data_IF_875779467787
#
_entry.id   IF_875779467787
#
_cell.length_a   1.000
_cell.length_b   1.000
_cell.length_c   1.000
_cell.angle_alpha   90.00
_cell.angle_beta   90.00
_cell.angle_gamma   90.00
#
_symmetry.space_group_name_H-M   'P 1'
#
loop_
_entity.id
_entity.type
_entity.pdbx_description
1 polymer ?
#
# COMPACT_ATOMS: atom_id res chain seq x y z
N UNK A 1 -5.38 -4.07 -22.83
CA UNK A 1 -4.23 -3.75 -22.35
C UNK A 1 -4.73 -3.31 -20.83
N UNK A 2 -3.94 -3.43 -20.21
CA UNK A 2 -4.01 -2.62 -18.56
C UNK A 2 -3.04 -1.59 -18.42
N UNK A 3 -3.25 -0.54 -18.09
CA UNK A 3 -2.19 0.62 -17.67
C UNK A 3 -2.40 0.62 -16.35
N UNK A 4 -1.11 0.45 -15.54
CA UNK A 4 -1.11 0.64 -13.73
C UNK A 4 0.23 1.91 -14.06
N UNK A 5 -0.48 2.74 -12.91
CA UNK A 5 0.73 3.34 -12.46
C UNK A 5 1.08 3.11 -10.54
N UNK A 6 2.23 2.97 -10.89
CA UNK A 6 3.13 3.14 -9.34
C UNK A 6 3.75 4.71 -8.78
N UNK A 7 2.96 4.80 -7.43
CA UNK A 7 3.10 6.13 -6.88
C UNK A 7 4.04 5.45 -5.49
N UNK A 8 5.49 6.00 -5.61
CA UNK A 8 6.37 5.85 -4.76
C UNK A 8 5.89 7.27 -3.74
N UNK A 9 5.55 6.94 -3.09
CA UNK A 9 4.95 7.93 -1.71
C UNK A 9 6.02 7.84 -0.61
N UNK A 10 6.73 7.01 -1.00
CA UNK A 10 8.26 7.06 0.04
C UNK A 10 9.11 7.89 -0.28
N UNK A 11 9.53 9.51 -0.57
CA UNK A 11 10.13 9.98 -0.95
C UNK A 11 11.82 9.86 -0.19
N UNK A 12 12.64 10.01 -0.95
CA UNK A 12 14.27 9.05 0.03
C UNK A 12 15.04 11.04 -0.14
N UNK A 13 14.80 12.47 -0.65
CA UNK A 13 15.36 12.96 -0.59
C UNK A 13 14.35 14.39 -0.56
N UNK A 14 14.56 14.95 0.52
CA UNK A 14 14.09 16.38 0.97
C UNK A 14 13.03 17.08 -0.18
N UNK A 15 11.85 16.79 -0.61
CA UNK A 15 10.81 17.13 -1.34
C UNK A 15 10.08 17.49 -0.36
N UNK A 16 10.07 18.46 -0.10
CA UNK A 16 9.03 19.59 0.99
C UNK A 16 7.37 19.24 0.06
N UNK A 17 7.44 18.81 2.05
CA UNK A 17 5.86 18.10 1.59
C UNK A 17 4.72 17.45 0.39
N UNK A 18 4.63 16.01 0.70
CA UNK A 18 4.18 15.26 -0.33
C UNK A 18 2.60 15.51 0.72
N UNK A 19 1.80 16.57 0.43
CA UNK A 19 0.34 16.91 0.50
C UNK A 19 -0.23 16.10 -0.41
N UNK A 20 -1.81 16.31 0.47
CA UNK A 20 -2.75 15.15 0.18
C UNK A 20 -3.45 15.66 -1.01
N UNK A 21 -3.67 17.09 -1.30
CA UNK A 21 -4.15 17.70 -2.60
C UNK A 21 -3.01 17.62 -3.80
N UNK A 22 -2.36 17.18 -3.47
CA UNK A 22 -0.84 16.63 -5.11
C UNK A 22 -1.30 15.72 -5.36
N UNK A 23 -1.03 14.43 -4.90
CA UNK A 23 -1.71 13.06 -4.57
C UNK A 23 -3.39 13.07 -5.14
N UNK A 24 -3.95 13.64 -5.00
CA UNK A 24 -5.38 13.67 -5.30
C UNK A 24 -5.32 13.89 -6.37
N UNK A 25 -4.81 15.63 -7.25
CA UNK A 25 -5.22 16.17 -7.97
C UNK A 25 -4.34 14.79 -9.12
N UNK A 26 -3.24 14.32 -8.80
CA UNK A 26 -2.49 13.73 -9.61
C UNK A 26 -3.17 12.17 -10.12
N UNK A 27 -4.10 11.74 -9.20
CA UNK A 27 -4.61 10.74 -9.45
C UNK A 27 -6.20 10.62 -9.80
N UNK A 28 -6.43 11.94 -9.68
CA UNK A 28 -7.83 12.64 -10.37
C UNK A 28 -7.70 12.53 -11.96
N UNK A 29 -6.43 13.37 -12.74
CA UNK A 29 -5.63 13.40 -13.81
C UNK A 29 -5.27 12.08 -14.66
N UNK A 30 -4.74 11.01 -13.70
CA UNK A 30 -4.43 9.56 -14.27
C UNK A 30 -6.30 9.01 -14.55
N UNK A 31 -6.95 9.20 -13.56
CA UNK A 31 -8.61 8.45 -14.41
C UNK A 31 -8.88 9.20 -15.61
N UNK A 32 -8.98 10.78 -15.65
CA UNK A 32 -9.41 11.55 -16.89
C UNK A 32 -8.07 10.93 -17.91
N UNK A 33 -7.18 10.53 -17.99
CA UNK A 33 -6.31 9.67 -18.57
C UNK A 33 -6.66 8.44 -19.67
N UNK A 34 -7.46 7.57 -18.59
CA UNK A 34 -8.01 6.50 -18.77
C UNK A 34 -6.85 5.03 -18.08
N UNK A 35 -5.83 6.02 -17.42
CA UNK A 35 -5.40 5.08 -16.41
C UNK A 35 -5.76 3.94 -15.53
N UNK A 36 -5.93 2.36 -15.54
CA UNK A 36 -6.45 1.49 -15.25
C UNK A 36 -6.65 1.52 -13.57
N UNK A 37 -5.37 1.25 -12.90
CA UNK A 37 -5.05 1.58 -11.26
C UNK A 37 -3.63 2.77 -11.16
N UNK A 38 -3.80 2.66 -9.71
CA UNK A 38 -3.04 3.32 -9.27
C UNK A 38 -2.37 2.90 -7.88
N UNK A 39 -1.19 2.10 -7.37
CA UNK A 39 -0.49 1.53 -6.88
C UNK A 39 0.22 2.38 -5.89
N UNK A 40 0.17 2.20 -4.64
CA UNK A 40 0.42 2.86 -3.75
C UNK A 40 0.92 2.05 -2.97
N UNK A 41 2.63 2.63 -2.45
CA UNK A 41 3.36 1.51 -1.61
C UNK A 41 3.85 2.07 -0.52
N UNK A 42 3.91 1.41 0.81
CA UNK A 42 4.33 2.41 2.02
C UNK A 42 5.50 2.05 2.64
N UNK A 43 6.44 1.22 1.69
CA UNK A 43 8.01 0.53 1.85
C UNK A 43 8.81 1.35 0.62
N UNK A 44 9.80 2.68 1.33
CA UNK A 44 10.86 3.14 0.43
C UNK A 44 11.62 1.84 -0.22
N UNK A 45 11.68 2.52 -1.96
CA UNK A 45 12.79 1.26 -1.94
C UNK A 45 14.48 1.16 -1.09
N UNK A 46 14.64 0.13 -1.55
CA UNK A 46 15.82 -0.80 -0.61
C UNK A 46 16.12 -0.19 0.59
N UNK A 47 14.92 -0.52 1.22
CA UNK A 47 14.16 -0.56 2.61
C UNK A 47 15.24 0.46 3.65
N UNK A 48 15.10 1.86 2.99
CA UNK A 48 15.34 3.28 3.26
C UNK A 48 13.61 3.74 4.03
N UNK A 49 14.30 4.58 5.08
CA UNK A 49 13.22 5.00 5.79
C UNK A 49 12.07 6.41 5.11
N UNK A 50 11.19 5.05 4.89
CA UNK A 50 9.96 6.54 4.31
C UNK A 50 9.94 7.62 5.10
N UNK A 51 9.76 8.53 4.28
CA UNK A 51 10.01 10.39 4.72
C UNK A 51 8.04 10.43 4.86
N UNK A 52 7.18 9.52 4.11
CA UNK A 52 5.92 10.28 3.87
C UNK A 52 5.52 10.11 5.61
N UNK A 53 4.16 11.14 5.41
CA UNK A 53 3.60 11.32 6.48
C UNK A 53 2.32 9.91 6.03
N UNK A 54 2.09 8.94 5.01
CA UNK A 54 0.81 8.56 4.92
C UNK A 54 1.03 7.40 4.95
N UNK A 55 -0.28 6.41 5.27
CA UNK A 55 -0.15 5.15 5.49
C UNK A 55 -1.39 4.99 3.91
N UNK A 56 -0.76 3.60 3.37
CA UNK A 56 -1.20 3.40 1.98
C UNK A 56 -2.96 3.20 2.18
N UNK A 57 -3.16 2.33 2.95
CA UNK A 57 -4.71 2.67 2.75
C UNK A 57 -5.52 3.31 3.41
N UNK A 58 -5.13 4.39 4.05
CA UNK A 58 -5.81 5.29 4.60
C UNK A 58 -5.57 6.48 3.41
N UNK A 59 -4.83 6.54 2.92
CA UNK A 59 -4.78 7.44 1.55
C UNK A 59 -5.52 7.11 0.66
N UNK A 60 -5.60 5.52 0.29
CA UNK A 60 -6.69 5.24 -0.52
C UNK A 60 -8.04 5.22 0.00
N UNK A 61 -8.72 5.22 1.23
CA UNK A 61 -9.51 5.60 1.61
C UNK A 61 -10.06 6.91 1.30
N UNK A 62 -9.29 7.87 1.68
CA UNK A 62 -9.40 9.45 1.14
C UNK A 62 -9.75 9.30 -0.33
N UNK A 63 -8.75 8.91 -1.03
CA UNK A 63 -8.82 9.20 -2.85
C UNK A 63 -10.24 8.33 -3.51
N UNK A 64 -10.62 7.18 -2.86
CA UNK A 64 -11.80 6.64 -3.12
C UNK A 64 -12.55 7.35 -3.27
N UNK A 65 -13.11 8.13 -2.08
CA UNK A 65 -14.22 9.44 -2.41
C UNK A 65 -13.71 10.65 -3.52
N UNK A 66 -12.72 10.66 -3.99
CA UNK A 66 -12.46 11.52 -4.74
C UNK A 66 -12.42 11.41 -6.44
N UNK A 67 -12.78 9.69 -6.42
CA UNK A 67 -12.60 8.84 -7.51
C UNK A 67 -13.05 8.07 -8.26
N UNK A 68 -14.17 7.77 -9.23
CA UNK A 68 -15.34 7.26 -9.86
C UNK A 68 -14.75 5.74 -10.44
N UNK A 69 -13.67 5.55 -11.42
CA UNK A 69 -13.45 4.49 -11.96
C UNK A 69 -12.21 3.53 -11.98
N UNK A 70 -10.80 4.52 -11.19
CA UNK A 70 -9.25 4.09 -11.66
C UNK A 70 -9.81 3.14 -10.64
N UNK A 71 -8.87 1.93 -10.20
CA UNK A 71 -8.32 0.95 -9.40
C UNK A 71 -7.63 1.81 -8.55
N UNK A 72 -7.63 1.56 -6.84
CA UNK A 72 -6.60 1.33 -5.70
C UNK A 72 -5.79 0.73 -5.36
N UNK A 73 -4.85 0.36 -5.43
CA UNK A 73 -4.01 -0.66 -5.04
C UNK A 73 -3.30 -0.27 -3.75
N UNK A 74 -3.06 -1.01 -2.76
CA UNK A 74 -2.63 -0.34 -1.55
C UNK A 74 -1.53 -1.71 -0.95
N UNK A 75 0.01 -1.23 -1.30
CA UNK A 75 1.07 -2.11 -0.71
C UNK A 75 1.01 -2.41 0.55
N UNK A 76 0.21 -3.42 1.37
CA UNK A 76 0.46 -3.64 2.52
C UNK A 76 0.98 -5.01 2.58
N UNK A 77 2.05 -5.39 3.73
CA UNK A 77 2.97 -5.88 3.93
C UNK A 77 1.94 -7.37 5.42
N UNK A 78 2.94 -8.17 4.79
CA UNK A 78 1.73 -9.70 5.86
C UNK A 78 2.92 -9.71 7.46
N UNK A 79 3.93 -8.96 6.85
CA UNK A 79 4.00 -9.00 8.42
C UNK A 79 3.89 -7.89 9.24
N UNK A 80 3.38 -6.97 8.78
CA UNK A 80 3.00 -5.68 9.54
C UNK A 80 1.88 -5.32 10.18
N UNK A 81 1.06 -6.69 9.68
CA UNK A 81 -0.44 -6.59 9.91
C UNK A 81 -1.10 -7.94 10.53
N UNK A 82 -2.29 -8.08 10.88
CA UNK A 82 -2.73 -8.62 11.11
C UNK A 82 -3.84 -9.51 10.36
N UNK A 83 -4.18 -10.72 9.96
CA UNK A 83 -4.59 -11.25 8.64
C UNK A 83 -5.85 -10.86 9.08
N UNK A 84 -7.07 -10.74 10.46
CA UNK A 84 -8.10 -10.39 10.46
C UNK A 84 -8.58 -9.07 9.95
N UNK A 85 -7.31 -8.35 10.47
CA UNK A 85 -7.87 -6.79 10.82
C UNK A 85 -7.40 -5.99 9.28
N UNK A 86 -6.54 -6.74 8.71
CA UNK A 86 -6.12 -6.40 7.23
C UNK A 86 -7.42 -6.58 6.36
N UNK A 87 -7.76 -8.14 6.18
CA UNK A 87 -9.11 -8.74 5.37
C UNK A 87 -10.06 -7.61 5.62
N UNK A 88 -10.69 -7.24 6.89
CA UNK A 88 -11.76 -6.42 7.12
C UNK A 88 -11.32 -5.03 6.77
N UNK A 89 -9.88 -4.60 6.87
CA UNK A 89 -9.88 -3.41 6.15
C UNK A 89 -10.47 -2.70 4.78
N UNK A 90 -9.93 -4.54 4.20
CA UNK A 90 -9.79 -4.12 2.55
C UNK A 90 -11.15 -4.55 2.25
N UNK A 91 -12.02 -5.09 3.23
CA UNK A 91 -13.36 -5.25 2.57
C UNK A 91 -14.18 -3.88 2.71
N UNK A 92 -13.45 -3.16 3.92
CA UNK A 92 -14.33 -1.77 4.14
C UNK A 92 -13.86 -1.03 2.97
N UNK A 93 -12.89 -1.12 2.65
CA UNK A 93 -12.50 0.27 1.22
C UNK A 93 -13.20 -0.48 0.33
N UNK A 94 -13.52 -1.72 -0.28
CA UNK A 94 -14.16 -2.34 -1.50
C UNK A 94 -15.50 -1.29 -1.13
N UNK A 95 -16.00 -1.91 -0.51
CA UNK A 95 -17.44 -1.26 0.09
C UNK A 95 -17.57 0.84 -0.56
N UNK A 96 -16.35 1.46 0.41
CA UNK A 96 -15.89 2.65 -0.05
C UNK A 96 -15.76 3.10 -1.12
N UNK A 97 -14.95 2.16 -2.42
CA UNK A 97 -14.18 2.66 -3.61
C UNK A 97 -15.25 1.88 -4.56
N UNK A 98 -16.40 1.26 -4.07
CA UNK A 98 -17.72 0.38 -4.87
C UNK A 98 -16.55 -0.42 -5.84
N UNK A 99 -16.02 -1.64 -5.25
CA UNK A 99 -15.57 -2.35 -5.88
C UNK A 99 -14.14 -1.89 -6.81
N UNK A 100 -13.66 -1.16 -6.34
CA UNK A 100 -12.21 -1.05 -7.02
C UNK A 100 -10.76 -1.12 -6.06
N UNK A 101 -10.71 -1.40 -5.16
CA UNK A 101 -9.89 -1.55 -4.16
C UNK A 101 -8.82 -2.88 -4.89
N UNK A 102 -7.81 -2.94 -4.43
CA UNK A 102 -6.59 -4.63 -4.71
C UNK A 102 -5.77 -3.99 -3.32
N UNK A 103 -4.96 -5.02 -3.43
CA UNK A 103 -3.76 -5.35 -2.25
C UNK A 103 -2.91 -5.83 -3.30
N UNK A 104 -1.97 -5.11 -3.09
CA UNK A 104 -0.36 -5.45 -3.51
C UNK A 104 0.38 -5.99 -2.20
N UNK A 105 0.12 -7.56 -2.11
CA UNK A 105 0.82 -8.47 -0.75
C UNK A 105 2.20 -8.01 -1.14
N UNK A 106 3.15 -7.61 -0.25
CA UNK A 106 4.92 -7.91 0.18
C UNK A 106 4.58 -9.04 0.98
N UNK A 107 5.30 -9.88 0.58
CA UNK A 107 5.62 -11.15 1.10
C UNK A 107 7.22 -11.08 1.14
N UNK A 108 7.90 -10.04 1.77
CA UNK A 108 9.41 -10.19 1.98
C UNK A 108 9.71 -9.31 2.76
N UNK A 109 10.65 -10.25 3.74
CA UNK A 109 10.84 -9.55 5.09
C UNK A 109 12.32 -8.60 5.33
N UNK A 110 11.91 -7.69 6.06
CA UNK A 110 12.85 -6.41 6.09
C UNK A 110 13.27 -6.41 7.82
N UNK A 111 14.10 -7.14 8.09
CA UNK A 111 14.76 -7.45 9.59
C UNK A 111 14.30 -5.86 10.34
N UNK A 112 14.52 -4.44 9.68
CA UNK A 112 14.39 -3.33 10.57
C UNK A 112 13.01 -3.30 10.46
N UNK A 113 11.93 -3.61 9.84
CA UNK A 113 10.44 -3.36 9.84
C UNK A 113 10.09 -4.51 10.78
N UNK A 114 10.84 -5.60 10.89
CA UNK A 114 10.19 -7.12 11.88
C UNK A 114 10.97 -6.55 13.50
N UNK A 115 11.83 -5.56 13.49
CA UNK A 115 12.33 -5.12 14.66
C UNK A 115 11.12 -4.34 15.14
N UNK A 116 10.62 -3.42 14.30
CA UNK A 116 9.68 -2.52 15.01
C UNK A 116 8.23 -2.80 15.16
N UNK A 117 8.03 -4.59 14.89
CA UNK A 117 6.53 -5.40 15.30
C UNK A 117 7.47 -6.25 16.55
N UNK A 118 7.78 -6.11 16.78
CA UNK A 118 8.32 -7.30 18.31
C UNK A 118 9.45 -7.89 17.86
N UNK A 119 9.43 -8.31 16.58
CA UNK A 119 10.79 -9.92 16.47
C UNK A 119 11.93 -9.03 15.50
N UNK A 120 12.95 -8.33 16.77
CA UNK A 120 14.12 -8.13 16.22
C UNK A 120 15.08 -9.54 15.78
N UNK A 121 15.02 -10.63 15.51
CA UNK A 121 14.91 -11.63 14.88
C UNK A 121 14.89 -11.84 14.05
N UNK A 122 13.46 -11.62 13.20
CA UNK A 122 13.02 -11.93 12.07
C UNK A 122 11.71 -13.05 12.22
N UNK A 123 11.97 -14.06 11.20
CA UNK A 123 11.70 -14.87 11.06
C UNK A 123 13.16 -16.25 10.40
N UNK A 124 12.83 -17.30 10.79
CA UNK A 124 13.15 -18.67 9.57
C UNK A 124 12.63 -18.31 8.06
N UNK A 125 13.42 -18.45 7.62
CA UNK A 125 13.08 -18.30 5.78
C UNK A 125 11.97 -19.19 5.32
N UNK A 126 11.40 -20.69 6.12
CA UNK A 126 10.51 -21.48 6.18
C UNK A 126 9.50 -20.78 6.91
N UNK A 127 9.05 -20.49 8.16
CA UNK A 127 8.61 -19.98 9.18
C UNK A 127 7.62 -19.06 8.44
N UNK A 128 8.80 -18.21 7.67
CA UNK A 128 8.03 -16.42 6.76
C UNK A 128 7.62 -17.16 5.67
N UNK A 129 7.75 -17.98 5.19
CA UNK A 129 6.95 -18.70 3.67
C UNK A 129 5.97 -19.20 4.09
N UNK A 130 5.82 -20.30 5.35
CA UNK A 130 4.80 -20.89 4.98
C UNK A 130 3.71 -19.57 6.12
N UNK A 131 3.69 -18.99 7.04
CA UNK A 131 2.92 -18.00 7.25
C UNK A 131 2.71 -16.72 6.27
N UNK A 132 3.29 -16.39 5.08
CA UNK A 132 2.81 -15.86 3.98
C UNK A 132 1.74 -16.53 3.13
N UNK A 133 1.86 -18.21 3.05
CA UNK A 133 1.04 -18.86 2.13
C UNK A 133 -0.58 -18.76 3.47
N UNK A 134 -0.16 -19.03 4.40
CA UNK A 134 -1.30 -19.35 5.30
C UNK A 134 -2.16 -17.62 6.02
N UNK A 135 -1.68 -16.48 5.16
CA UNK A 135 -2.39 -15.58 5.04
C UNK A 135 -3.31 -15.55 4.53
N UNK A 136 -2.91 -15.65 2.69
CA UNK A 136 -3.39 -15.23 1.77
C UNK A 136 -4.70 -16.25 1.66
N UNK A 137 -4.23 -17.51 1.92
CA UNK A 137 -4.95 -19.02 1.52
C UNK A 137 -4.48 -19.86 0.94
#
# INVERSE_FOLDING_TARGET
>A
MHLAISLDIAATDGQAGLDFRRIAGFVRKAEAAGVDMVVVSDTAANGARSTSPFEATTLLAALATLTERIGLVAGASTLAHQPYNLARRFASLDIISHGRIGWNATMVQDPRQAANFSRPEGFSEGDFRRRAEEFIG
#
